data_IF_671372978237
#
_entry.id   IF_671372978237
#
_cell.length_a   1.000
_cell.length_b   1.000
_cell.length_c   1.000
_cell.angle_alpha   90.00
_cell.angle_beta   90.00
_cell.angle_gamma   90.00
#
_symmetry.space_group_name_H-M   'P 1'
#
loop_
_entity.id
_entity.type
_entity.pdbx_description
1 polymer ?
#
# COMPACT_ATOMS: atom_id res chain seq x y z
N UNK A 1 19.45 14.64 -39.93
CA UNK A 1 18.63 13.61 -40.40
C UNK A 1 19.39 12.08 -39.55
N UNK A 2 20.47 12.03 -40.37
CA UNK A 2 21.04 10.85 -39.99
C UNK A 2 22.16 10.93 -38.88
N UNK A 3 22.64 11.77 -38.47
CA UNK A 3 23.45 12.18 -36.88
C UNK A 3 22.43 12.32 -35.89
N UNK A 4 21.30 12.69 -36.03
CA UNK A 4 20.42 13.06 -34.92
C UNK A 4 19.75 11.85 -34.55
N UNK A 5 19.50 11.03 -35.69
CA UNK A 5 18.97 9.28 -35.57
C UNK A 5 19.97 8.59 -34.93
N UNK A 6 20.95 8.40 -35.16
CA UNK A 6 22.35 7.66 -34.25
C UNK A 6 22.62 8.50 -32.68
N UNK A 7 22.26 9.61 -32.61
CA UNK A 7 22.27 10.15 -31.09
C UNK A 7 21.29 9.75 -30.59
N UNK A 8 20.05 9.89 -30.72
CA UNK A 8 18.78 9.12 -30.44
C UNK A 8 18.80 7.69 -29.91
N UNK A 9 19.96 6.74 -31.06
CA UNK A 9 20.00 5.18 -30.73
C UNK A 9 21.09 4.69 -29.74
N UNK A 10 22.08 5.89 -29.53
CA UNK A 10 23.23 6.01 -28.83
C UNK A 10 22.43 6.27 -27.36
N UNK A 11 21.77 7.04 -26.91
CA UNK A 11 21.06 7.51 -25.53
C UNK A 11 19.72 6.54 -25.52
N UNK A 12 18.92 5.85 -26.48
CA UNK A 12 18.04 4.85 -25.65
C UNK A 12 18.75 3.80 -25.33
N UNK A 13 19.96 3.07 -26.00
CA UNK A 13 21.13 1.95 -25.95
C UNK A 13 21.46 2.52 -24.30
N UNK A 14 22.30 3.11 -24.33
CA UNK A 14 22.23 3.41 -23.02
C UNK A 14 21.50 3.74 -21.87
N UNK A 15 20.88 4.18 -21.99
CA UNK A 15 19.20 3.86 -21.00
C UNK A 15 18.94 2.59 -21.11
N UNK A 16 18.86 1.89 -22.09
CA UNK A 16 18.35 0.36 -21.98
C UNK A 16 19.64 -1.00 -20.93
N UNK A 17 20.91 0.09 -21.70
CA UNK A 17 22.12 -1.06 -20.93
C UNK A 17 22.26 -0.68 -19.14
N UNK A 18 21.91 0.86 -19.23
CA UNK A 18 21.37 0.81 -17.51
C UNK A 18 20.63 0.94 -17.16
N UNK A 19 19.19 0.45 -17.95
CA UNK A 19 18.02 -0.18 -16.82
C UNK A 19 18.42 -1.89 -16.78
N UNK A 20 19.26 -2.13 -17.61
CA UNK A 20 19.55 -4.01 -17.16
C UNK A 20 20.54 -4.29 -16.30
N UNK A 21 21.67 -3.15 -15.87
CA UNK A 21 22.20 -3.66 -14.95
C UNK A 21 22.14 -2.67 -13.53
N UNK A 22 20.96 -1.92 -13.59
CA UNK A 22 20.44 -1.62 -12.20
C UNK A 22 19.04 -2.78 -12.04
N UNK A 23 18.69 -3.21 -13.09
CA UNK A 23 17.70 -4.40 -12.24
C UNK A 23 18.41 -5.60 -11.86
N UNK A 24 19.80 -5.59 -12.51
CA UNK A 24 20.33 -6.91 -12.29
C UNK A 24 20.96 -6.45 -11.01
N UNK A 25 21.24 -5.61 -10.33
CA UNK A 25 22.04 -4.92 -9.43
C UNK A 25 21.16 -5.26 -8.00
N UNK A 26 19.67 -4.90 -8.49
CA UNK A 26 18.33 -4.54 -7.48
C UNK A 26 18.24 -6.39 -7.61
N UNK A 27 18.23 -7.15 -8.68
CA UNK A 27 17.28 -8.56 -8.54
C UNK A 27 18.76 -8.78 -7.59
N UNK A 28 19.98 -8.67 -7.53
CA UNK A 28 20.90 -9.11 -6.43
C UNK A 28 20.89 -8.41 -5.31
N UNK A 29 20.34 -7.03 -4.78
CA UNK A 29 20.03 -6.99 -3.38
C UNK A 29 18.95 -7.43 -2.94
N UNK A 30 17.94 -7.60 -3.73
CA UNK A 30 16.74 -8.42 -3.04
C UNK A 30 16.73 -9.33 -2.80
N UNK A 31 17.40 -10.37 -3.71
CA UNK A 31 17.77 -11.91 -2.97
C UNK A 31 18.60 -11.89 -1.80
N UNK A 32 19.44 -10.61 -1.26
CA UNK A 32 19.97 -10.52 -0.11
C UNK A 32 19.11 -10.21 0.96
N UNK A 33 18.31 -9.01 0.28
CA UNK A 33 17.32 -8.53 1.67
C UNK A 33 16.15 -9.58 2.01
N UNK A 34 15.54 -10.68 0.83
CA UNK A 34 14.61 -11.49 1.64
C UNK A 34 15.83 -12.95 2.00
N UNK A 35 17.01 -13.08 1.74
CA UNK A 35 17.78 -13.90 2.32
C UNK A 35 18.02 -13.32 4.02
N UNK A 36 18.09 -11.90 4.41
CA UNK A 36 18.33 -11.41 5.69
C UNK A 36 16.91 -11.47 6.24
N UNK A 37 15.61 -11.42 5.70
CA UNK A 37 14.43 -11.48 6.37
C UNK A 37 14.55 -12.84 6.37
N UNK A 38 14.62 -13.92 5.92
CA UNK A 38 14.21 -15.05 6.41
C UNK A 38 15.40 -15.32 7.58
N UNK A 39 16.39 -14.97 7.63
CA UNK A 39 17.22 -15.22 8.73
C UNK A 39 17.33 -14.47 9.83
N UNK A 40 16.35 -13.45 10.25
CA UNK A 40 15.74 -12.72 10.47
C UNK A 40 15.47 -13.37 12.20
N UNK A 41 16.41 -13.15 13.77
CA UNK A 41 16.20 -13.55 14.42
C UNK A 41 15.30 -12.79 15.50
N UNK A 42 14.47 -13.63 16.60
CA UNK A 42 13.73 -13.04 17.57
C UNK A 42 13.96 -11.61 18.40
N UNK A 43 13.64 -10.87 17.97
CA UNK A 43 14.39 -9.40 18.50
C UNK A 43 13.37 -9.12 19.86
N UNK A 44 13.45 -9.08 21.04
CA UNK A 44 13.09 -8.74 21.83
C UNK A 44 13.57 -7.26 22.85
N UNK A 45 12.81 -6.19 23.57
CA UNK A 45 13.29 -5.21 23.78
C UNK A 45 12.41 -4.68 25.00
N UNK A 46 13.26 -4.61 26.14
CA UNK A 46 12.56 -4.30 27.37
C UNK A 46 11.76 -3.44 27.27
N UNK A 47 10.11 -3.40 27.59
CA UNK A 47 9.19 -2.88 27.49
C UNK A 47 8.13 -2.50 26.37
N UNK A 48 8.38 -3.74 25.55
CA UNK A 48 7.49 -4.23 24.16
C UNK A 48 7.51 -5.58 23.99
N UNK A 49 6.07 -5.99 24.38
CA UNK A 49 5.53 -7.10 24.52
C UNK A 49 4.32 -7.55 23.29
N UNK A 50 5.16 -8.80 22.58
CA UNK A 50 3.81 -8.99 21.58
C UNK A 50 3.36 -10.30 21.57
N UNK A 51 1.78 -10.27 21.72
CA UNK A 51 1.00 -11.44 21.91
C UNK A 51 0.37 -11.67 21.30
N UNK A 52 0.23 -12.84 20.53
CA UNK A 52 -0.77 -13.62 19.68
C UNK A 52 -1.79 -14.45 19.98
N UNK A 53 -2.81 -14.35 19.84
CA UNK A 53 -4.12 -15.31 19.95
C UNK A 53 -4.67 -15.83 19.13
N UNK A 54 -4.67 -17.09 19.01
CA UNK A 54 -5.37 -17.55 17.88
C UNK A 54 -7.07 -17.45 17.74
N UNK A 55 -7.92 -16.75 17.25
CA UNK A 55 -9.58 -16.27 17.28
C UNK A 55 -10.28 -16.75 16.18
N UNK A 56 -11.53 -17.26 16.97
CA UNK A 56 -12.24 -16.96 15.28
C UNK A 56 -13.30 -16.25 15.56
N UNK A 57 -13.22 -15.67 14.38
CA UNK A 57 -14.34 -14.45 14.23
C UNK A 57 -15.50 -15.07 13.81
N UNK A 58 -16.65 -14.00 14.37
CA UNK A 58 -17.99 -13.80 13.74
C UNK A 58 -17.91 -13.49 12.24
N UNK A 59 -18.42 -13.82 11.29
CA UNK A 59 -18.56 -13.23 9.49
C UNK A 59 -19.99 -12.84 9.33
N UNK A 60 -19.82 -11.99 9.11
CA UNK A 60 -21.87 -11.29 8.46
C UNK A 60 -21.71 -11.55 6.82
N UNK A 61 -22.84 -11.43 5.99
CA UNK A 61 -22.85 -11.48 5.06
C UNK A 61 -23.09 -10.41 4.50
N UNK A 62 -22.24 -9.85 3.84
CA UNK A 62 -23.24 -8.17 3.00
C UNK A 62 -23.13 -9.14 1.91
N UNK A 63 -24.14 -8.53 0.85
CA UNK A 63 -24.36 -8.50 -0.26
C UNK A 63 -24.74 -10.24 -0.96
N UNK A 64 -24.68 -10.18 -2.06
CA UNK A 64 -24.41 -11.40 -2.33
C UNK A 64 -23.15 -12.21 -2.57
N UNK A 65 -22.59 -13.04 -1.73
CA UNK A 65 -21.80 -13.78 -1.88
C UNK A 65 -20.77 -12.85 -0.95
N UNK A 66 -20.39 -11.71 -0.53
CA UNK A 66 -19.07 -11.12 0.35
C UNK A 66 -19.45 -11.85 1.81
N UNK A 67 -18.57 -12.36 2.04
CA UNK A 67 -18.50 -12.50 3.26
C UNK A 67 -17.44 -11.64 4.52
N UNK A 68 -18.16 -10.55 5.43
CA UNK A 68 -17.17 -9.64 6.04
C UNK A 68 -17.17 -10.30 7.68
N UNK A 69 -15.95 -9.93 8.03
CA UNK A 69 -15.30 -10.10 9.37
C UNK A 69 -16.14 -9.46 10.09
N UNK A 70 -17.25 -9.09 11.18
CA UNK A 70 -17.02 -8.23 12.20
C UNK A 70 -15.97 -8.36 13.23
N UNK A 71 -15.10 -7.01 13.44
CA UNK A 71 -14.04 -7.15 14.47
C UNK A 71 -14.76 -6.75 15.70
N UNK A 72 -14.43 -6.97 16.90
CA UNK A 72 -15.24 -7.08 18.13
C UNK A 72 -14.93 -5.00 18.72
N UNK A 73 -13.33 -5.51 18.21
CA UNK A 73 -13.15 -3.62 18.28
C UNK A 73 -12.76 -2.71 17.11
N UNK A 74 -14.05 -3.09 16.39
CA UNK A 74 -13.63 -1.95 15.06
C UNK A 74 -15.25 -0.80 15.18
N UNK A 75 -15.69 -1.27 15.99
CA UNK A 75 -17.07 -0.04 16.32
C UNK A 75 -18.20 -0.14 15.38
N UNK A 76 -18.24 -0.89 14.77
CA UNK A 76 -19.34 -1.00 13.85
C UNK A 76 -18.59 -1.02 11.93
N UNK A 77 -17.25 -0.49 11.81
CA UNK A 77 -17.22 -0.35 10.62
C UNK A 77 -16.30 -1.75 10.31
N UNK A 78 -16.31 -1.70 8.64
CA UNK A 78 -15.93 -3.22 8.23
C UNK A 78 -14.59 -2.90 7.33
N UNK A 79 -14.64 -3.66 6.87
CA UNK A 79 -13.32 -3.63 5.93
C UNK A 79 -13.38 -4.06 4.17
N UNK A 80 -13.02 -3.05 3.47
CA UNK A 80 -13.63 -3.19 1.87
C UNK A 80 -11.56 -3.48 1.40
N UNK A 81 -11.39 -4.28 0.38
CA UNK A 81 -10.57 -4.47 -0.25
C UNK A 81 -10.43 -3.94 -1.73
N UNK A 82 -9.70 -3.52 -2.35
CA UNK A 82 -9.82 -3.05 -3.01
C UNK A 82 -8.34 -2.82 -4.05
N UNK A 83 -7.88 -1.60 -4.83
CA UNK A 83 -6.89 -1.38 -5.70
C UNK A 83 -7.42 0.03 -6.63
N UNK A 84 -6.39 1.09 -6.20
CA UNK A 84 -6.24 2.62 -6.42
C UNK A 84 -5.24 2.92 -7.77
N UNK A 85 -5.11 2.03 -8.15
CA UNK A 85 -4.00 2.60 -9.15
C UNK A 85 -4.11 1.04 -10.15
N UNK A 86 -4.29 1.60 -11.87
CA UNK A 86 -4.65 0.78 -12.44
C UNK A 86 -4.72 1.51 -13.73
N UNK A 87 -4.68 0.85 -15.33
CA UNK A 87 -4.46 1.67 -16.73
C UNK A 87 -5.29 0.74 -17.24
N UNK A 88 -6.40 1.27 -18.50
CA UNK A 88 -7.08 1.08 -19.40
C UNK A 88 -6.45 1.93 -20.59
N UNK A 89 -7.26 1.28 -21.81
CA UNK A 89 -7.08 1.85 -22.99
C UNK A 89 -7.05 3.06 -23.33
N UNK A 90 -7.37 3.88 -22.51
CA UNK A 90 -7.32 5.61 -22.40
C UNK A 90 -5.76 5.78 -21.55
N UNK A 91 -5.00 4.98 -21.64
CA UNK A 91 -3.09 4.95 -21.25
C UNK A 91 -2.59 4.03 -22.97
N UNK A 92 -1.54 4.74 -23.25
CA UNK A 92 -1.42 3.80 -24.26
C UNK A 92 -0.74 2.68 -24.05
N UNK A 93 -0.28 2.24 -22.82
CA UNK A 93 0.35 0.78 -22.50
C UNK A 93 -0.98 0.04 -21.84
N UNK A 94 -1.83 0.78 -21.61
CA UNK A 94 -3.18 -0.07 -21.00
C UNK A 94 -3.53 -0.74 -22.23
N UNK A 95 -4.57 -1.93 -21.80
CA UNK A 95 -5.04 -3.27 -22.45
C UNK A 95 -6.42 -3.36 -21.56
N UNK A 96 -7.17 -3.76 -22.57
CA UNK A 96 -8.61 -3.72 -22.34
C UNK A 96 -9.82 -2.41 -22.06
N UNK A 97 -10.32 -2.24 -22.21
CA UNK A 97 -11.20 -0.91 -22.69
C UNK A 97 -11.54 -0.75 -20.67
N UNK A 98 -11.91 0.78 -20.41
CA UNK A 98 -12.58 0.75 -19.01
C UNK A 98 -13.65 -0.28 -18.49
N UNK A 99 -14.39 -0.63 -19.50
CA UNK A 99 -15.65 -1.00 -19.33
C UNK A 99 -15.04 -2.57 -18.88
N UNK A 100 -14.24 -3.17 -19.91
CA UNK A 100 -13.26 -4.28 -19.76
C UNK A 100 -12.97 -4.49 -18.60
N UNK A 101 -12.22 -3.66 -17.74
CA UNK A 101 -11.12 -3.41 -16.49
C UNK A 101 -12.39 -3.73 -15.17
N UNK A 102 -13.34 -2.66 -15.50
CA UNK A 102 -14.31 -2.53 -14.22
C UNK A 102 -15.01 -3.63 -14.65
N UNK A 103 -15.48 -4.44 -15.78
CA UNK A 103 -16.06 -5.73 -15.33
C UNK A 103 -15.71 -6.94 -14.47
N UNK A 104 -14.24 -6.95 -14.85
CA UNK A 104 -13.19 -7.66 -14.68
C UNK A 104 -13.11 -7.54 -12.76
N UNK A 105 -12.53 -6.63 -12.70
CA UNK A 105 -12.79 -6.06 -11.34
C UNK A 105 -14.11 -6.24 -10.16
N UNK A 106 -15.39 -6.17 -11.11
CA UNK A 106 -16.90 -6.48 -10.65
C UNK A 106 -16.91 -7.77 -9.95
N UNK A 107 -16.06 -8.48 -11.03
CA UNK A 107 -16.39 -9.99 -11.12
C UNK A 107 -15.55 -10.92 -10.13
N UNK A 108 -14.63 -10.24 -9.26
CA UNK A 108 -13.38 -10.20 -8.60
C UNK A 108 -14.32 -10.70 -7.13
N UNK A 109 -14.10 -12.01 -6.35
CA UNK A 109 -14.64 -12.05 -5.30
C UNK A 109 -13.88 -11.31 -4.04
N UNK A 110 -12.62 -10.94 -4.39
CA UNK A 110 -12.14 -10.05 -2.97
C UNK A 110 -11.88 -8.77 -3.75
N UNK A 111 -12.69 -7.84 -4.43
CA UNK A 111 -12.33 -6.64 -4.42
C UNK A 111 -14.01 -6.41 -4.55
N UNK A 112 -13.68 -5.02 -3.48
CA UNK A 112 -14.88 -4.26 -3.12
C UNK A 112 -14.69 -2.50 -3.78
N UNK A 113 -13.74 -2.54 -4.61
CA UNK A 113 -13.53 -0.96 -5.02
C UNK A 113 -12.48 -1.54 -5.82
N UNK A 114 -12.36 -0.32 -7.35
CA UNK A 114 -11.44 -0.46 -8.07
C UNK A 114 -11.30 0.89 -8.83
N UNK A 115 -10.41 1.48 -8.56
CA UNK A 115 -9.68 2.89 -9.85
C UNK A 115 -8.80 2.44 -11.02
N UNK A 116 -9.19 3.32 -12.22
CA UNK A 116 -8.53 3.46 -13.23
C UNK A 116 -8.15 5.01 -12.90
N UNK A 117 -7.06 5.04 -13.27
CA UNK A 117 -5.92 6.34 -12.74
C UNK A 117 -5.52 6.21 -14.23
N UNK A 118 -5.57 6.57 -15.63
CA UNK A 118 -5.25 7.04 -16.42
C UNK A 118 -4.18 8.13 -16.52
N UNK A 119 -3.25 7.66 -17.36
CA UNK A 119 -1.85 8.71 -17.51
C UNK A 119 -2.22 9.40 -18.22
N UNK A 120 -2.09 11.01 -17.80
CA UNK A 120 -2.85 11.92 -18.15
C UNK A 120 -2.11 12.97 -19.29
N UNK A 121 -0.63 12.53 -19.64
CA UNK A 121 0.59 13.72 -19.85
C UNK A 121 0.20 13.64 -22.02
N UNK A 122 -0.15 12.73 -22.86
CA UNK A 122 -0.61 13.06 -23.76
C UNK A 122 -1.60 12.41 -24.77
N UNK A 123 -2.14 11.09 -23.53
CA UNK A 123 -3.34 10.17 -23.94
C UNK A 123 -4.68 10.47 -22.75
N UNK A 124 -4.88 10.86 -22.49
CA UNK A 124 -6.25 11.98 -21.64
C UNK A 124 -6.07 12.89 -21.86
N UNK A 125 -7.32 13.07 -22.78
CA UNK A 125 -7.98 14.99 -22.66
C UNK A 125 -9.27 14.52 -21.96
N UNK A 126 -10.00 16.21 -21.89
CA UNK A 126 -11.29 16.57 -21.37
C UNK A 126 -12.70 15.46 -21.53
N UNK A 127 -12.29 15.29 -23.15
CA UNK A 127 -13.09 14.07 -23.18
C UNK A 127 -13.50 12.53 -23.03
N UNK A 128 -11.93 12.40 -22.77
CA UNK A 128 -11.75 10.76 -22.21
C UNK A 128 -12.01 10.63 -20.99
N UNK A 129 -11.60 11.82 -19.54
CA UNK A 129 -11.92 12.08 -18.61
C UNK A 129 -13.17 11.88 -18.05
N UNK A 130 -14.06 12.66 -18.89
CA UNK A 130 -15.60 13.16 -18.88
C UNK A 130 -16.22 11.35 -18.95
N UNK A 131 -15.82 11.10 -20.05
CA UNK A 131 -16.44 9.34 -20.08
C UNK A 131 -15.98 8.53 -19.21
N UNK A 132 -14.41 8.40 -18.98
CA UNK A 132 -14.21 7.54 -17.70
C UNK A 132 -15.01 7.42 -16.80
N UNK A 133 -15.60 8.80 -16.22
CA UNK A 133 -16.48 9.24 -15.14
C UNK A 133 -17.37 8.68 -15.64
N UNK A 134 -18.46 8.71 -16.56
CA UNK A 134 -19.39 7.86 -16.92
C UNK A 134 -19.60 6.72 -17.02
N UNK A 135 -18.22 6.04 -17.08
CA UNK A 135 -18.23 4.72 -17.50
C UNK A 135 -18.24 3.76 -15.98
N UNK A 136 -17.55 4.74 -15.18
CA UNK A 136 -17.66 4.17 -13.40
C UNK A 136 -18.31 4.47 -12.66
N UNK A 137 -19.12 5.50 -13.22
CA UNK A 137 -21.07 5.62 -12.68
C UNK A 137 -21.75 4.38 -13.00
N UNK A 138 -21.84 3.63 -14.41
CA UNK A 138 -22.31 3.03 -14.99
C UNK A 138 -22.26 1.41 -13.91
N UNK A 139 -20.92 1.05 -13.88
CA UNK A 139 -20.65 -0.07 -13.16
C UNK A 139 -20.64 -0.26 -11.53
N UNK A 140 -21.32 1.04 -10.96
CA UNK A 140 -21.83 1.01 -9.55
C UNK A 140 -22.29 0.28 -8.98
N UNK A 141 -21.84 -0.74 -8.29
CA UNK A 141 -23.32 -1.44 -7.69
C UNK A 141 -23.31 -1.46 -5.87
N UNK A 142 -24.29 -2.05 -5.08
CA UNK A 142 -24.28 -2.44 -3.56
C UNK A 142 -23.07 -3.24 -3.50
N UNK A 143 -22.89 -4.29 -4.06
CA UNK A 143 -20.95 -4.82 -3.77
C UNK A 143 -19.91 -4.55 -4.78
N UNK A 144 -20.00 -3.14 -4.91
CA UNK A 144 -18.83 -2.73 -5.83
C UNK A 144 -18.67 -1.02 -6.40
N UNK A 145 -17.32 -0.62 -5.87
CA UNK A 145 -17.29 0.85 -6.38
C UNK A 145 -16.56 0.91 -7.16
N UNK A 146 -16.87 1.62 -8.11
CA UNK A 146 -15.65 1.77 -9.62
C UNK A 146 -15.20 3.29 -9.24
N UNK A 147 -13.92 3.87 -8.84
CA UNK A 147 -13.12 4.50 -8.68
C UNK A 147 -12.69 5.35 -10.39
N UNK A 148 -12.73 6.44 -10.79
CA UNK A 148 -12.06 7.46 -11.50
C UNK A 148 -11.32 8.14 -11.14
N UNK A 149 -9.93 8.52 -11.52
CA UNK A 149 -8.65 9.22 -11.34
C UNK A 149 -8.36 9.24 -12.84
N UNK A 150 -6.59 10.01 -12.25
CA UNK A 150 -5.50 9.99 -12.88
C UNK A 150 -4.42 9.95 -12.70
N UNK A 151 -3.43 9.60 -13.15
CA UNK A 151 -1.65 9.11 -12.84
C UNK A 151 -1.28 10.25 -13.57
N UNK A 152 -0.39 11.51 -12.74
CA UNK A 152 -0.17 12.70 -12.49
C UNK A 152 1.46 12.27 -12.88
N UNK A 153 1.91 11.70 -14.09
CA UNK A 153 3.02 10.91 -15.13
C UNK A 153 4.14 12.10 -15.13
N UNK A 154 4.42 12.69 -14.13
CA UNK A 154 5.91 13.46 -14.47
C UNK A 154 7.08 12.98 -14.93
N UNK A 155 7.91 12.94 -15.43
CA UNK A 155 8.52 12.35 -16.20
C UNK A 155 10.20 12.20 -15.07
N UNK A 156 10.00 13.39 -14.57
CA UNK A 156 11.52 13.92 -13.60
C UNK A 156 10.80 13.65 -12.13
N UNK A 157 10.02 14.22 -12.28
CA UNK A 157 9.04 14.79 -10.60
C UNK A 157 8.52 13.51 -9.90
N UNK A 158 8.17 12.18 -10.17
CA UNK A 158 7.78 10.81 -10.49
C UNK A 158 6.11 11.43 -10.32
N UNK A 159 5.59 9.95 -10.13
CA UNK A 159 3.95 9.66 -10.55
C UNK A 159 3.24 9.82 -9.40
N UNK A 160 1.70 10.65 -9.12
CA UNK A 160 1.00 10.45 -8.50
C UNK A 160 0.11 10.11 -9.21
N UNK A 161 -1.11 9.15 -7.94
CA UNK A 161 -2.35 8.54 -7.98
C UNK A 161 -3.09 10.07 -7.49
N UNK A 162 -3.84 10.35 -8.45
CA UNK A 162 -5.22 11.47 -8.20
C UNK A 162 -6.44 10.78 -8.48
N UNK A 163 -7.15 10.61 -7.38
CA UNK A 163 -8.42 10.75 -7.18
C UNK A 163 -9.57 11.78 -6.42
N UNK A 164 -10.59 11.66 -6.85
CA UNK A 164 -11.69 12.72 -6.39
C UNK A 164 -11.50 13.81 -6.59
N UNK A 165 -11.22 13.98 -8.38
CA UNK A 165 -11.16 15.35 -8.93
C UNK A 165 -12.34 15.18 -10.03
N UNK A 166 -12.95 16.57 -9.95
CA UNK A 166 -13.49 16.86 -11.05
C UNK A 166 -12.51 17.34 -12.86
N UNK A 167 -11.81 17.42 -13.03
CA UNK A 167 -10.55 17.75 -13.75
C UNK A 167 -9.43 17.07 -13.42
N UNK A 168 -8.71 16.96 -14.31
CA UNK A 168 -7.19 16.13 -14.41
C UNK A 168 -6.17 17.27 -14.96
N UNK A 169 -4.87 17.34 -14.10
CA UNK A 169 -3.83 18.21 -14.52
C UNK A 169 -2.45 17.76 -15.16
N UNK A 170 -2.18 18.21 -16.34
CA UNK A 170 -1.07 17.60 -17.32
C UNK A 170 -0.07 17.85 -16.42
N UNK A 171 0.82 16.75 -16.78
CA UNK A 171 2.36 16.91 -15.99
C UNK A 171 3.38 17.54 -17.07
N UNK A 172 2.61 17.89 -18.64
CA UNK A 172 3.66 18.17 -19.91
C UNK A 172 4.20 19.34 -20.00
N UNK A 173 5.46 19.27 -19.60
CA UNK A 173 5.97 20.71 -19.13
C UNK A 173 6.77 20.81 -17.67
N UNK A 174 6.03 20.34 -16.99
CA UNK A 174 6.14 19.95 -15.38
C UNK A 174 7.68 19.96 -14.86
N UNK A 175 8.45 20.28 -13.68
CA UNK A 175 9.96 19.95 -14.34
C UNK A 175 10.16 19.34 -12.50
N UNK A 176 8.79 19.86 -11.72
CA UNK A 176 8.98 19.79 -10.21
C UNK A 176 7.59 19.39 -9.46
N UNK A 177 7.45 18.55 -8.35
CA UNK A 177 6.09 18.71 -7.71
C UNK A 177 5.30 19.54 -7.45
N UNK A 178 6.09 20.76 -7.28
CA UNK A 178 5.26 21.87 -7.07
C UNK A 178 4.41 22.68 -7.65
N UNK A 179 4.39 21.85 -9.13
CA UNK A 179 3.57 22.69 -10.58
C UNK A 179 2.33 21.49 -9.95
N UNK A 180 2.35 20.21 -9.33
CA UNK A 180 1.29 19.44 -9.13
C UNK A 180 1.04 20.36 -7.86
N UNK A 181 1.46 20.27 -6.58
CA UNK A 181 1.18 21.18 -5.76
C UNK A 181 0.53 22.40 -5.51
N UNK A 182 0.89 23.30 -6.43
CA UNK A 182 0.28 24.43 -6.82
C UNK A 182 -1.05 24.19 -7.49
N UNK A 183 -1.52 23.06 -8.47
CA UNK A 183 -2.48 22.94 -8.81
C UNK A 183 -3.53 22.50 -7.31
N UNK A 184 -3.04 21.55 -6.86
CA UNK A 184 -3.31 20.57 -5.32
C UNK A 184 -4.26 22.15 -4.22
N UNK A 185 -3.31 23.40 -4.51
CA UNK A 185 -4.39 24.11 -3.54
C UNK A 185 -5.14 25.38 -3.82
N UNK A 186 -5.47 24.46 -5.51
CA UNK A 186 -6.85 25.88 -5.68
C UNK A 186 -8.01 24.97 -4.91
N UNK A 187 -8.97 26.01 -4.76
CA UNK A 187 -10.26 25.68 -4.00
C UNK A 187 -11.15 24.56 -4.64
N UNK A 188 -11.11 24.51 -6.07
CA UNK A 188 -11.73 23.25 -7.04
C UNK A 188 -11.19 21.90 -6.70
N UNK A 189 -10.01 21.76 -5.82
CA UNK A 189 -9.50 20.97 -5.83
C UNK A 189 -8.96 20.45 -3.94
N UNK A 190 -10.32 21.25 -3.49
CA UNK A 190 -10.05 20.78 -1.85
C UNK A 190 -10.29 19.40 -1.36
N UNK A 191 -11.30 18.63 -2.42
CA UNK A 191 -11.27 16.94 -2.17
C UNK A 191 -10.27 16.00 -2.61
N UNK A 192 -9.75 16.52 -3.80
CA UNK A 192 -8.65 15.56 -4.20
C UNK A 192 -7.94 15.00 -2.87
N UNK A 193 -7.56 13.56 -3.30
CA UNK A 193 -6.78 12.53 -2.51
C UNK A 193 -5.71 12.17 -3.63
N UNK A 194 -4.56 12.26 -2.63
CA UNK A 194 -3.23 11.79 -3.74
C UNK A 194 -2.08 11.19 -2.72
N UNK A 195 -1.74 10.15 -3.99
CA UNK A 195 -0.81 9.16 -3.35
C UNK A 195 0.51 9.28 -3.82
N UNK A 196 1.30 9.13 -3.59
CA UNK A 196 3.14 8.90 -4.27
C UNK A 196 2.95 7.91 -4.85
N UNK A 197 3.05 7.95 -6.09
CA UNK A 197 2.78 6.01 -6.81
C UNK A 197 4.65 5.49 -6.76
N UNK A 198 4.34 4.76 -6.83
CA UNK A 198 5.65 3.19 -6.85
C UNK A 198 6.91 4.24 -6.82
N UNK A 199 7.23 4.61 -5.73
CA UNK A 199 8.53 5.83 -5.53
C UNK A 199 9.46 4.59 -5.42
N UNK A 200 10.93 5.13 -6.41
CA UNK A 200 12.19 4.57 -6.56
C UNK A 200 11.94 3.46 -7.82
N UNK A 201 10.68 3.08 -8.50
CA UNK A 201 10.61 2.25 -9.36
C UNK A 201 11.33 2.88 -10.65
N UNK A 202 11.67 4.09 -11.03
CA UNK A 202 12.43 4.45 -11.99
C UNK A 202 13.82 5.04 -11.86
N UNK A 203 14.54 4.08 -11.80
CA UNK A 203 16.27 4.58 -11.21
C UNK A 203 16.88 5.96 -11.72
N UNK A 204 16.49 6.81 -13.04
CA UNK A 204 16.88 7.18 -13.24
C UNK A 204 16.39 8.89 -12.57
N UNK A 205 15.32 8.94 -12.15
CA UNK A 205 14.12 9.74 -11.63
C UNK A 205 14.64 9.75 -10.04
N UNK A 206 15.42 8.84 -9.41
CA UNK A 206 15.74 8.73 -8.12
C UNK A 206 16.31 10.41 -7.99
N UNK A 207 17.43 10.93 -8.11
CA UNK A 207 17.67 12.46 -8.00
C UNK A 207 16.90 13.33 -7.76
N UNK A 208 15.66 13.20 -7.90
CA UNK A 208 14.61 14.16 -8.16
C UNK A 208 13.22 13.72 -7.74
N UNK A 209 13.32 12.38 -7.43
CA UNK A 209 11.50 11.89 -8.04
C UNK A 209 11.12 12.51 -6.25
N UNK A 210 10.09 13.33 -6.56
CA UNK A 210 9.16 13.59 -5.32
C UNK A 210 9.72 14.86 -4.24
N UNK A 211 11.14 15.22 -5.24
CA UNK A 211 12.01 16.00 -4.42
C UNK A 211 12.12 15.77 -3.11
N UNK A 212 12.39 14.25 -3.25
CA UNK A 212 12.76 13.59 -1.66
C UNK A 212 11.59 13.79 -0.53
N UNK A 213 10.26 13.52 -0.92
CA UNK A 213 9.47 14.03 -0.77
C UNK A 213 9.27 15.17 -0.26
N UNK A 214 9.22 16.64 -0.78
CA UNK A 214 9.38 17.71 -0.14
C UNK A 214 7.83 18.03 0.35
N UNK A 215 7.72 18.19 1.67
CA UNK A 215 6.65 18.62 2.11
C UNK A 215 6.25 19.81 2.24
N UNK A 216 5.00 20.24 2.11
CA UNK A 216 4.29 21.11 1.73
C UNK A 216 2.77 21.35 2.93
N UNK A 217 3.00 21.91 4.01
CA UNK A 217 1.78 21.70 4.80
C UNK A 217 0.30 22.08 4.28
N UNK A 218 0.18 22.90 3.35
CA UNK A 218 -1.26 23.34 2.86
C UNK A 218 -1.52 22.02 2.14
N UNK A 219 -1.43 21.54 2.05
CA UNK A 219 -1.98 20.26 1.59
C UNK A 219 -1.73 18.57 2.06
N UNK A 220 -1.44 18.75 3.32
CA UNK A 220 -0.61 18.01 4.05
C UNK A 220 -2.17 17.20 4.15
N UNK A 221 -3.00 17.41 4.19
CA UNK A 221 -4.74 16.44 4.28
C UNK A 221 -5.05 16.13 2.49
N UNK A 222 -4.48 16.31 1.98
CA UNK A 222 -4.79 15.89 0.48
C UNK A 222 -3.39 14.71 -0.23
N UNK A 223 -2.35 15.04 0.53
CA UNK A 223 -1.51 13.63 -0.02
C UNK A 223 -1.88 12.91 1.26
N UNK A 224 -2.59 12.01 0.84
CA UNK A 224 -2.97 10.66 1.97
C UNK A 224 -2.12 9.70 1.71
N UNK A 225 -1.23 9.32 1.33
CA UNK A 225 -0.40 7.63 1.10
C UNK A 225 0.37 7.62 0.28
N UNK A 226 1.41 6.22 0.75
CA UNK A 226 2.18 6.14 -0.67
C UNK A 226 2.16 4.84 -0.76
N UNK A 227 2.32 4.43 -2.08
CA UNK A 227 2.85 3.02 -2.66
C UNK A 227 3.54 1.88 -1.72
N UNK A 228 3.40 0.82 -1.38
CA UNK A 228 4.17 0.42 -0.66
C UNK A 228 4.14 -1.36 -1.30
N UNK A 229 3.54 -1.32 -1.86
CA UNK A 229 3.55 -2.75 -2.83
C UNK A 229 2.84 -1.94 -4.44
N UNK A 230 3.59 -3.12 -4.96
CA UNK A 230 3.67 -2.77 -6.46
C UNK A 230 3.65 -4.69 -6.87
N UNK A 231 3.45 -4.62 -8.27
CA UNK A 231 3.25 -5.25 -9.13
C UNK A 231 4.74 -6.56 -9.18
N UNK A 232 5.78 -5.89 -8.77
CA UNK A 232 7.35 -6.12 -8.30
C UNK A 232 7.43 -5.75 -6.74
N UNK A 233 7.37 -6.74 -5.92
CA UNK A 233 7.16 -6.74 -4.04
C UNK A 233 8.94 -6.07 -4.21
N UNK A 234 9.71 -6.33 -5.45
CA UNK A 234 10.77 -6.11 -5.11
C UNK A 234 11.30 -4.48 -4.93
N UNK A 235 10.48 -4.05 -5.18
CA UNK A 235 10.69 -2.41 -5.67
C UNK A 235 11.26 -1.98 -3.97
N UNK A 236 10.06 -2.31 -3.28
CA UNK A 236 9.91 -1.16 -2.33
C UNK A 236 10.46 -2.02 -0.96
N UNK A 237 11.19 -3.26 -0.84
CA UNK A 237 12.09 -3.71 0.02
C UNK A 237 13.34 -3.01 0.52
N UNK A 238 13.78 -2.36 -0.32
CA UNK A 238 14.81 -0.98 -0.27
C UNK A 238 14.86 -0.40 0.01
N UNK A 239 15.86 0.57 0.57
CA UNK A 239 16.11 1.59 0.90
C UNK A 239 15.71 2.78 0.19
N UNK A 240 14.89 3.76 0.88
CA UNK A 240 14.44 5.03 0.02
C UNK A 240 16.14 5.85 -0.50
N UNK A 241 15.38 7.39 -0.98
CA UNK A 241 16.61 8.08 -1.78
C UNK A 241 17.41 8.25 -0.47
N UNK A 242 17.37 8.39 0.92
CA UNK A 242 18.24 8.92 1.90
C UNK A 242 19.34 7.48 1.99
N UNK A 243 19.11 6.54 1.53
CA UNK A 243 19.74 4.56 2.04
C UNK A 243 19.72 4.49 3.21
N UNK A 244 18.67 4.91 3.99
CA UNK A 244 18.46 4.55 5.45
C UNK A 244 17.54 3.91 6.05
N UNK A 245 16.52 4.80 5.05
CA UNK A 245 14.89 4.60 5.68
C UNK A 245 14.37 3.65 4.75
N UNK A 246 13.00 3.17 4.51
CA UNK A 246 12.04 2.69 3.40
C UNK A 246 11.15 3.73 3.22
N UNK A 247 10.86 4.19 1.66
CA UNK A 247 10.31 4.98 1.04
C UNK A 247 9.11 5.94 2.18
N UNK A 248 7.81 4.95 2.52
CA UNK A 248 7.09 5.68 3.48
C UNK A 248 7.77 6.17 4.56
N UNK A 249 9.19 5.42 5.38
CA UNK A 249 9.62 6.36 6.75
C UNK A 249 10.37 7.58 6.55
N UNK A 250 10.94 7.63 4.96
CA UNK A 250 11.43 8.80 4.68
C UNK A 250 10.30 9.76 4.22
N UNK A 251 9.25 9.30 3.79
CA UNK A 251 8.34 10.08 3.46
C UNK A 251 7.57 11.10 4.87
N UNK A 252 7.39 10.18 5.97
CA UNK A 252 6.57 10.60 7.05
C UNK A 252 7.95 10.79 7.90
N UNK A 253 9.09 11.28 7.65
CA UNK A 253 10.12 11.79 8.89
C UNK A 253 10.28 12.99 7.59
N UNK A 254 9.64 13.59 6.63
CA UNK A 254 9.71 14.97 5.73
C UNK A 254 8.58 15.72 6.35
N UNK A 255 7.68 15.04 7.16
CA UNK A 255 6.53 15.79 7.55
C UNK A 255 5.23 15.26 7.37
N UNK A 256 4.93 14.56 6.29
CA UNK A 256 4.13 14.03 5.50
C UNK A 256 3.33 12.81 6.59
N UNK A 257 1.56 13.29 6.79
CA UNK A 257 0.68 11.97 7.53
C UNK A 257 0.53 11.32 6.65
N UNK A 258 0.73 9.83 6.14
CA UNK A 258 0.56 8.74 5.23
C UNK A 258 0.14 7.63 5.17
N UNK A 259 -0.65 7.02 4.88
CA UNK A 259 -0.67 5.86 4.90
C UNK A 259 0.14 4.62 3.70
N UNK A 260 0.10 3.55 3.75
CA UNK A 260 0.81 2.21 3.02
C UNK A 260 -0.24 1.95 2.32
N UNK A 261 0.03 1.87 0.75
CA UNK A 261 -1.31 1.90 -0.19
C UNK A 261 -0.48 0.37 -1.14
N UNK A 262 -1.21 -0.11 -1.26
CA UNK A 262 -1.00 -1.51 -2.08
C UNK A 262 -1.92 -1.02 -3.30
N UNK A 263 -0.89 -1.42 -4.72
CA UNK A 263 -1.56 -1.45 -6.09
C UNK A 263 -0.65 -2.13 -6.57
N UNK A 264 -1.47 -2.77 -7.91
CA UNK A 264 -0.72 -3.71 -8.86
C UNK A 264 -0.30 -2.59 -10.12
N UNK A 265 -0.64 -1.61 -10.34
CA UNK A 265 -0.30 -0.43 -11.42
C UNK A 265 -0.85 -1.33 -12.47
N UNK A 266 -2.55 -1.60 -12.98
CA UNK A 266 -2.05 -3.18 -13.56
C UNK A 266 -2.44 -2.66 -15.17
N UNK A 267 -1.84 -2.64 -16.12
CA UNK A 267 -2.02 -2.42 -17.72
C UNK A 267 -2.54 -3.49 -18.27
N UNK A 268 -2.94 -4.41 -17.68
CA UNK A 268 -3.42 -5.59 -18.30
C UNK A 268 -4.83 -5.77 -17.51
N UNK A 269 -5.98 -5.72 -18.06
CA UNK A 269 -7.47 -6.65 -17.65
C UNK A 269 -7.27 -7.50 -17.43
N UNK A 270 -6.59 -8.39 -18.14
CA UNK A 270 -6.32 -10.17 -17.83
C UNK A 270 -5.79 -9.71 -16.30
N UNK A 271 -5.01 -9.51 -15.88
CA UNK A 271 -4.30 -9.62 -14.55
C UNK A 271 -4.71 -8.96 -13.57
N UNK A 272 -6.18 -8.27 -13.72
CA UNK A 272 -6.63 -7.72 -12.53
C UNK A 272 -7.40 -9.37 -12.26
N UNK A 273 -7.91 -9.71 -10.42
CA UNK A 273 -7.55 -8.42 -9.78
C UNK A 273 -5.76 -8.49 -9.44
N UNK A 274 -5.01 -9.08 -9.71
CA UNK A 274 -4.28 -9.08 -9.37
C UNK A 274 -3.04 -9.93 -8.33
N UNK A 275 -2.39 -9.24 -7.49
CA UNK A 275 -2.19 -10.11 -6.65
C UNK A 275 -2.02 -9.23 -4.85
N UNK A 276 -1.58 -8.06 -4.54
CA UNK A 276 -2.10 -6.86 -4.08
C UNK A 276 -3.53 -6.13 -3.86
N UNK A 277 -3.64 -6.33 -2.53
CA UNK A 277 -5.05 -5.39 -1.74
C UNK A 277 -4.47 -4.35 -1.21
N UNK A 278 -5.36 -2.85 -1.14
CA UNK A 278 -5.24 -2.32 0.22
C UNK A 278 -6.54 -2.50 0.79
N UNK A 279 -6.61 -2.82 1.77
CA UNK A 279 -7.55 -2.56 2.78
C UNK A 279 -7.63 -1.08 3.34
N UNK A 280 -9.23 -0.85 3.29
CA UNK A 280 -10.22 0.43 3.83
C UNK A 280 -10.86 0.02 5.01
N UNK A 281 -10.86 0.79 6.01
CA UNK A 281 -11.84 0.65 6.91
C UNK A 281 -12.64 1.63 7.19
N UNK A 282 -14.13 1.38 6.72
CA UNK A 282 -14.69 2.66 6.20
C UNK A 282 -16.17 1.75 7.09
N UNK A 283 -16.95 2.80 7.07
CA UNK A 283 -18.80 2.30 7.59
C UNK A 283 -19.35 2.05 6.85
N UNK A 284 -19.47 1.83 5.28
CA UNK A 284 -20.15 1.35 3.98
C UNK A 284 -19.29 1.27 2.67
N UNK A 285 -19.74 0.46 1.74
CA UNK A 285 -18.98 0.48 0.43
C UNK A 285 -19.98 1.76 -0.15
N UNK A 286 -19.57 3.15 0.19
CA UNK A 286 -19.46 4.20 -0.74
C UNK A 286 -18.33 5.26 -1.10
N UNK A 287 -18.96 5.73 -1.72
CA UNK A 287 -17.32 6.86 -2.28
C UNK A 287 -16.68 7.74 -1.50
N UNK A 288 -18.15 8.10 -0.99
CA UNK A 288 -17.95 9.01 0.45
C UNK A 288 -17.62 8.16 1.70
N UNK A 289 -18.32 7.15 1.97
CA UNK A 289 -17.29 6.93 2.92
C UNK A 289 -15.69 5.77 2.89
N UNK A 290 -15.19 5.42 1.71
CA UNK A 290 -14.19 4.68 1.33
C UNK A 290 -13.19 6.11 1.71
N UNK A 291 -13.52 7.26 1.03
CA UNK A 291 -12.47 8.34 0.63
C UNK A 291 -12.50 9.16 2.40
N UNK A 292 -13.20 9.41 2.90
CA UNK A 292 -13.14 9.83 4.45
C UNK A 292 -12.73 8.86 5.09
N UNK A 293 -12.78 7.41 4.83
CA UNK A 293 -11.34 6.40 5.81
C UNK A 293 -9.46 6.53 4.91
N UNK A 294 -9.91 6.57 3.72
CA UNK A 294 -8.59 7.07 2.99
C UNK A 294 -8.14 8.69 3.18
N UNK A 295 -8.89 9.44 3.83
CA UNK A 295 -8.46 10.67 4.10
C UNK A 295 -7.81 10.56 5.68
N UNK A 296 -8.67 9.67 6.42
CA UNK A 296 -8.34 9.35 7.76
C UNK A 296 -7.19 8.42 8.00
N UNK A 297 -6.30 7.89 6.86
CA UNK A 297 -5.50 7.03 6.53
C UNK A 297 -5.83 5.44 7.52
N UNK A 298 -7.24 5.02 7.44
CA UNK A 298 -7.87 4.38 8.02
C UNK A 298 -7.46 2.68 7.04
N UNK A 299 -6.57 2.61 6.90
CA UNK A 299 -6.12 1.57 5.70
C UNK A 299 -4.67 0.60 6.08
N UNK A 300 -4.33 -0.15 5.37
CA UNK A 300 -3.53 -1.04 5.69
C UNK A 300 -2.96 -1.90 3.87
N UNK A 301 -2.12 -2.14 3.58
CA UNK A 301 -1.69 -2.76 2.89
C UNK A 301 -1.31 -4.39 2.53
N UNK A 302 -1.47 -5.29 1.74
CA UNK A 302 -1.17 -6.52 1.65
C UNK A 302 -0.74 -6.97 -0.22
N UNK A 303 -0.33 -7.71 -0.25
CA UNK A 303 0.61 -8.50 -1.40
C UNK A 303 -0.68 -10.03 -1.37
N UNK A 304 -1.53 -10.16 -0.46
CA UNK A 304 -2.79 -10.81 -0.69
C UNK A 304 -3.78 -10.49 0.03
N UNK A 305 -5.00 -10.91 -0.48
CA UNK A 305 -6.54 -10.81 0.60
C UNK A 305 -6.16 -11.21 1.79
N UNK A 306 -6.75 -10.14 2.69
CA UNK A 306 -6.75 -10.37 4.48
C UNK A 306 -7.86 -9.34 4.99
N UNK A 307 -8.66 -9.58 5.45
CA UNK A 307 -9.33 -8.43 6.17
C UNK A 307 -8.28 -8.50 7.51
N UNK A 308 -8.28 -6.87 8.08
CA UNK A 308 -7.63 -6.42 9.48
C UNK A 308 -8.02 -5.78 9.74
N UNK A 309 -8.05 -4.98 10.48
CA UNK A 309 -8.39 -4.04 11.51
C UNK A 309 -7.11 -3.58 12.63
N UNK A 310 -6.89 -2.68 12.84
CA UNK A 310 -6.11 -2.24 14.21
C UNK A 310 -6.62 -1.09 14.83
N UNK A 311 -6.17 -1.38 15.95
CA UNK A 311 -6.23 0.28 16.42
C UNK A 311 -5.31 0.21 17.98
N UNK A 312 -5.13 1.69 18.82
CA UNK A 312 -4.18 1.97 19.77
C UNK A 312 -5.12 1.78 21.17
N UNK A 313 -4.94 1.41 21.77
CA UNK A 313 -5.52 1.84 23.38
C UNK A 313 -4.75 2.93 23.95
N UNK A 314 -5.15 4.24 24.20
CA UNK A 314 -4.42 5.15 25.00
C UNK A 314 -5.16 5.29 26.35
N UNK A 315 -4.90 4.89 27.29
CA UNK A 315 -5.90 4.83 28.64
C UNK A 315 -7.19 4.15 28.02
N UNK A 316 -8.19 4.77 28.28
CA UNK A 316 -9.71 4.23 27.75
C UNK A 316 -10.54 4.56 26.23
N UNK A 317 -9.47 5.24 25.68
CA UNK A 317 -9.32 5.66 24.36
C UNK A 317 -8.93 4.72 23.31
N UNK A 318 -9.94 4.31 22.61
CA UNK A 318 -9.20 3.94 21.10
C UNK A 318 -9.54 4.61 20.22
N UNK A 319 -8.02 4.72 19.33
CA UNK A 319 -7.95 4.91 18.05
C UNK A 319 -7.79 3.80 17.07
N UNK A 320 -8.82 3.96 15.50
CA UNK A 320 -8.11 3.67 14.63
C UNK A 320 -7.01 3.73 14.19
N UNK A 321 -6.22 2.16 13.22
CA UNK A 321 -5.08 2.85 12.53
C UNK A 321 -5.21 3.50 11.52
N UNK A 322 -3.90 4.56 11.29
CA UNK A 322 -3.66 5.69 10.52
C UNK A 322 -4.27 6.95 11.51
N UNK A 323 -4.25 7.27 12.61
CA UNK A 323 -4.89 8.02 13.54
C UNK A 323 -3.95 8.81 14.51
N UNK A 324 -3.74 9.96 14.41
CA UNK A 324 -2.97 10.60 15.08
C UNK A 324 -3.40 10.63 16.81
N UNK A 325 -2.67 10.18 17.74
CA UNK A 325 -3.01 9.86 19.29
C UNK A 325 -1.96 10.66 20.10
N UNK A 326 -2.48 10.74 21.11
CA UNK A 326 -1.73 11.68 22.48
C UNK A 326 -0.61 10.78 22.81
N UNK A 327 0.53 11.50 23.19
CA UNK A 327 1.55 10.75 23.58
C UNK A 327 1.01 10.30 25.44
N UNK A 328 1.93 9.06 25.73
CA UNK A 328 1.41 8.14 26.56
C UNK A 328 2.34 7.25 27.61
N UNK A 329 2.43 6.83 28.85
CA UNK A 329 3.36 6.31 29.47
C UNK A 329 3.07 4.67 28.67
N UNK A 330 2.21 4.25 28.70
CA UNK A 330 1.79 3.38 27.76
C UNK A 330 0.70 3.55 26.78
N UNK A 331 0.99 2.65 25.92
CA UNK A 331 0.40 2.54 24.91
C UNK A 331 0.34 0.71 24.25
N UNK A 332 -1.30 0.31 23.99
CA UNK A 332 -1.48 -0.93 23.81
C UNK A 332 -2.35 -0.99 22.08
N UNK A 333 -1.68 -1.55 21.10
CA UNK A 333 -1.98 -2.26 19.69
C UNK A 333 -2.83 -3.06 19.61
N UNK A 334 -3.65 -3.31 19.58
CA UNK A 334 -4.53 -4.11 18.81
C UNK A 334 -4.65 -4.75 17.72
N UNK A 335 -4.50 -5.84 16.99
CA UNK A 335 -4.54 -6.26 15.93
C UNK A 335 -5.50 -7.48 15.22
N UNK A 336 -6.62 -7.53 14.90
CA UNK A 336 -7.03 -8.09 14.45
C UNK A 336 -6.86 -8.96 13.03
N UNK A 337 -7.05 -9.90 12.38
CA UNK A 337 -7.24 -10.43 11.04
C UNK A 337 -7.22 -11.81 10.97
N UNK A 338 -8.34 -12.09 9.25
CA UNK A 338 -8.31 -13.26 9.05
C UNK A 338 -8.20 -13.18 7.59
N UNK A 339 -7.26 -14.12 7.29
CA UNK A 339 -6.58 -14.61 5.82
C UNK A 339 -7.58 -15.72 5.36
N UNK A 340 -8.52 -15.42 4.23
CA UNK A 340 -9.17 -16.54 3.51
C UNK A 340 -8.60 -18.04 3.69
N UNK A 341 -8.92 -19.08 4.18
CA UNK A 341 -8.65 -20.50 3.70
C UNK A 341 -8.02 -20.55 2.46
N UNK A 342 -8.44 -19.95 1.33
CA UNK A 342 -8.03 -20.41 -0.48
C UNK A 342 -6.84 -19.55 -0.23
N UNK A 343 -6.20 -18.76 0.37
CA UNK A 343 -5.50 -18.18 -0.09
C UNK A 343 -4.00 -18.97 0.41
N UNK A 344 -3.95 -20.23 1.53
CA UNK A 344 -3.34 -21.03 1.42
C UNK A 344 -2.06 -20.43 2.73
N UNK A 345 -1.88 -19.21 3.11
CA UNK A 345 -1.07 -17.94 3.52
C UNK A 345 -1.15 -18.28 4.97
N UNK A 346 -0.21 -18.47 5.64
CA UNK A 346 -0.03 -18.52 7.29
C UNK A 346 0.76 -17.27 7.56
N UNK A 347 0.67 -16.59 8.53
CA UNK A 347 1.57 -15.69 9.32
C UNK A 347 2.97 -16.24 10.22
N UNK A 348 4.13 -15.68 9.86
CA UNK A 348 5.15 -16.03 10.40
C UNK A 348 5.97 -14.69 11.04
N UNK A 349 6.08 -14.01 10.88
CA UNK A 349 6.51 -13.26 11.89
C UNK A 349 5.86 -11.88 12.13
N UNK A 350 6.13 -11.10 13.71
CA UNK A 350 5.38 -9.53 13.29
C UNK A 350 6.89 -8.92 13.56
N UNK A 351 6.71 -7.63 13.26
CA UNK A 351 7.31 -6.27 13.48
C UNK A 351 7.04 -5.29 13.86
N UNK A 352 7.22 -4.37 15.00
CA UNK A 352 7.41 -3.07 15.88
C UNK A 352 8.15 -2.12 15.16
N UNK A 353 7.15 -1.18 14.23
CA UNK A 353 8.67 0.00 13.95
C UNK A 353 8.16 1.10 14.56
N UNK A 354 9.24 1.86 15.02
CA UNK A 354 8.98 2.91 15.49
C UNK A 354 10.33 3.99 15.08
N UNK A 355 9.67 5.13 14.19
CA UNK A 355 10.25 5.85 13.75
C UNK A 355 11.09 5.22 12.53
N UNK A 356 10.63 4.59 12.16
CA UNK A 356 11.30 3.73 11.06
C UNK A 356 12.31 2.30 11.19
N UNK A 357 12.44 2.35 12.77
CA UNK A 357 13.44 1.27 12.99
C UNK A 357 12.19 0.22 13.82
N UNK A 358 12.94 -0.97 13.05
CA UNK A 358 12.59 -2.15 13.74
C UNK A 358 13.23 -2.28 15.64
N UNK A 359 11.86 -2.89 16.40
CA UNK A 359 11.68 -2.50 18.05
C UNK A 359 11.65 -3.95 18.35
N UNK A 360 10.97 -4.62 18.37
CA UNK A 360 10.54 -5.83 18.51
C UNK A 360 10.32 -6.26 17.44
N UNK A 361 10.45 -7.92 17.25
CA UNK A 361 10.07 -8.85 16.21
C UNK A 361 9.80 -10.60 17.30
N UNK A 362 8.47 -10.66 16.80
CA UNK A 362 7.55 -12.43 17.28
C UNK A 362 7.86 -12.98 16.42
N UNK A 363 8.62 -14.31 15.97
CA UNK A 363 7.69 -15.33 14.72
C UNK A 363 6.96 -16.10 15.72
N UNK A 364 6.06 -16.22 14.80
CA UNK A 364 4.84 -17.37 15.30
C UNK A 364 4.78 -18.42 14.81
N UNK A 365 5.98 -18.85 13.85
CA UNK A 365 6.53 -20.52 12.98
C UNK A 365 7.53 -20.57 14.00
N UNK A 366 7.88 -21.64 14.61
CA UNK A 366 9.18 -22.47 14.75
C UNK A 366 9.18 -23.13 13.84
N UNK A 367 9.92 -22.79 12.48
CA UNK A 367 10.74 -23.35 11.54
C UNK A 367 11.70 -24.36 11.78
N UNK A 368 11.39 -25.60 11.71
CA UNK A 368 12.18 -26.62 11.95
C UNK A 368 13.67 -26.78 10.98
N UNK A 369 15.15 -27.19 11.48
CA UNK A 369 16.18 -27.04 10.56
C UNK A 369 15.39 -28.52 9.44
N UNK A 370 14.52 -29.06 9.57
CA UNK A 370 14.16 -30.29 9.11
C UNK A 370 13.52 -29.53 7.47
N UNK A 371 13.10 -28.55 7.95
CA UNK A 371 12.05 -27.98 6.94
C UNK A 371 12.78 -27.13 5.53
N UNK A 372 14.00 -26.85 5.83
CA UNK A 372 14.69 -26.05 5.40
C UNK A 372 15.54 -27.17 4.43
N UNK A 373 15.48 -28.13 4.29
CA UNK A 373 16.01 -29.76 3.41
C UNK A 373 15.38 -30.59 2.82
N UNK A 374 14.00 -30.38 2.99
CA UNK A 374 12.83 -31.49 2.93
C UNK A 374 12.10 -30.81 1.11
N UNK A 375 12.34 -31.41 0.58
CA UNK A 375 11.02 -31.24 -0.35
C UNK A 375 9.89 -31.59 -0.38
N UNK A 376 8.78 -30.17 -0.82
CA UNK A 376 7.62 -30.09 0.25
C UNK A 376 6.74 -31.66 -0.37
N UNK A 377 6.87 -32.19 1.01
CA UNK A 377 6.03 -33.14 1.29
C UNK A 377 4.97 -33.17 2.33
N UNK A 378 3.73 -32.92 2.50
CA UNK A 378 2.45 -32.79 3.19
C UNK A 378 2.48 -33.26 4.53
N UNK A 379 3.00 -33.49 5.40
CA UNK A 379 2.95 -34.36 6.32
C UNK A 379 3.15 -33.83 8.10
N UNK A 380 3.56 -32.54 7.77
CA UNK A 380 3.01 -31.61 9.01
C UNK A 380 2.36 -31.24 9.63
N UNK A 381 1.35 -31.05 10.30
CA UNK A 381 0.44 -30.23 10.60
C UNK A 381 0.72 -28.41 10.88
N UNK A 382 0.66 -28.50 9.48
CA UNK A 382 1.12 -27.03 9.53
C UNK A 382 -0.53 -26.14 9.92
N UNK A 383 -0.24 -25.84 11.41
CA UNK A 383 -1.59 -25.15 12.04
C UNK A 383 -1.15 -23.74 11.40
N UNK A 384 -1.73 -23.01 10.97
CA UNK A 384 -1.70 -22.04 9.43
C UNK A 384 -2.66 -21.10 10.67
N UNK A 385 -1.92 -19.64 11.41
CA UNK A 385 -2.78 -19.12 11.83
C UNK A 385 -3.47 -18.03 11.00
N UNK A 386 -4.82 -18.58 10.52
CA UNK A 386 -5.99 -18.19 9.29
C UNK A 386 -6.82 -16.61 10.09
N UNK A 387 -6.63 -16.86 11.13
CA UNK A 387 -7.32 -15.34 11.75
C UNK A 387 -6.67 -15.68 13.65
N UNK A 388 -6.96 -14.32 14.11
CA UNK A 388 -6.10 -14.47 15.65
C UNK A 388 -6.09 -12.73 16.18
N UNK A 389 -5.21 -12.67 16.85
CA UNK A 389 -5.66 -11.15 17.54
C UNK A 389 -4.00 -11.06 18.00
N UNK A 390 -3.70 -10.15 17.51
CA UNK A 390 -2.13 -9.48 18.06
C UNK A 390 -2.03 -8.57 18.94
N UNK A 391 -2.06 -8.63 20.36
CA UNK A 391 -2.10 -7.39 21.02
C UNK A 391 -0.23 -7.43 20.92
N UNK A 392 0.07 -5.93 21.37
CA UNK A 392 0.99 -5.40 21.43
C UNK A 392 1.06 -4.50 22.61
N UNK A 393 1.48 -4.33 23.63
CA UNK A 393 1.59 -3.33 25.07
C UNK A 393 3.25 -3.00 24.48
N UNK A 394 3.01 -1.39 24.66
CA UNK A 394 4.47 -0.43 24.42
C UNK A 394 4.39 0.24 25.49
N UNK A 395 5.63 -0.13 26.87
CA UNK A 395 5.63 1.05 27.51
C UNK A 395 6.75 1.87 27.19
N UNK A 396 7.17 3.12 28.15
CA UNK A 396 8.58 3.96 28.13
C UNK A 396 9.74 3.02 28.90
N UNK A 397 11.10 3.30 28.48
CA UNK A 397 10.89 4.84 27.68
C UNK A 397 10.63 4.38 25.70
N UNK A 398 10.07 3.26 25.26
CA UNK A 398 9.91 2.97 24.08
C UNK A 398 8.61 3.68 23.00
N UNK A 399 8.14 5.12 23.68
CA UNK A 399 6.92 5.46 23.61
C UNK A 399 7.78 6.54 22.93
N UNK A 400 8.06 6.84 21.55
CA UNK A 400 8.57 8.01 20.77
C UNK A 400 7.32 9.52 21.06
N UNK A 401 8.66 10.52 21.39
CA UNK A 401 8.13 11.65 21.52
C UNK A 401 7.45 12.54 20.31
N UNK A 402 7.02 13.37 20.79
CA UNK A 402 6.11 14.10 19.52
C UNK A 402 6.78 14.63 18.85
N UNK A 403 7.15 15.28 17.66
CA UNK A 403 6.52 14.09 16.74
C UNK A 403 6.70 12.74 16.36
N UNK A 404 6.13 11.38 16.44
CA UNK A 404 6.54 10.11 16.16
C UNK A 404 5.74 9.40 15.50
N UNK A 405 6.31 8.19 15.31
CA UNK A 405 5.43 7.24 15.04
C UNK A 405 5.82 6.11 14.90
N UNK A 406 4.65 4.84 15.04
CA UNK A 406 4.56 3.50 15.64
C UNK A 406 3.71 3.02 14.43
N UNK A 407 4.42 2.00 13.35
CA UNK A 407 3.26 0.41 13.23
C UNK A 407 3.91 -0.90 12.57
N UNK A 408 2.57 -1.78 12.64
CA UNK A 408 3.32 -3.03 12.36
C UNK A 408 3.45 -3.36 10.62
N UNK A 409 4.68 -4.39 10.74
CA UNK A 409 4.83 -4.98 9.75
C UNK A 409 4.14 -6.38 9.97
N UNK A 410 3.78 -6.96 9.19
CA UNK A 410 3.33 -8.08 9.15
C UNK A 410 3.63 -9.32 8.10
N UNK A 411 4.26 -10.54 8.09
CA UNK A 411 5.60 -11.03 7.43
C UNK A 411 4.73 -12.43 7.23
N UNK A 412 3.92 -13.23 6.03
CA UNK A 412 3.27 -14.18 5.40
C UNK A 412 4.29 -15.03 5.06
N UNK A 413 3.99 -16.59 5.04
CA UNK A 413 4.75 -17.23 3.97
C UNK A 413 3.20 -18.41 3.50
N UNK A 414 3.82 -18.79 2.46
CA UNK A 414 2.87 -19.80 1.37
C UNK A 414 3.87 -20.84 0.99
N UNK A 415 3.20 -21.87 1.05
CA UNK A 415 4.05 -22.95 0.52
C UNK A 415 5.48 -23.55 1.12
N UNK A 416 5.80 -23.16 2.43
CA UNK A 416 7.25 -23.01 2.49
C UNK A 416 7.88 -21.85 2.75
N UNK A 417 7.77 -21.18 1.76
CA UNK A 417 8.33 -19.86 1.43
C UNK A 417 7.69 -18.39 2.29
N UNK A 418 8.69 -17.95 2.31
CA UNK A 418 8.25 -16.12 2.51
C UNK A 418 7.92 -15.62 1.77
N UNK A 419 6.10 -14.91 1.88
CA UNK A 419 6.27 -13.59 0.84
C UNK A 419 6.85 -12.49 1.30
N UNK A 420 8.17 -12.33 0.49
CA UNK A 420 8.82 -11.25 0.55
C UNK A 420 8.00 -9.34 1.20
N UNK A 421 6.76 -9.21 0.60
CA UNK A 421 6.12 -8.29 0.50
C UNK A 421 5.29 -8.80 2.03
N UNK A 422 5.52 -7.49 3.25
CA UNK A 422 4.97 -7.88 4.06
C UNK A 422 3.35 -7.22 4.30
N UNK A 423 2.53 -7.27 5.09
CA UNK A 423 1.32 -6.74 5.46
C UNK A 423 2.09 -5.14 6.15
N UNK A 424 1.29 -4.24 5.95
CA UNK A 424 1.81 -2.85 6.23
C UNK A 424 0.12 -2.03 7.21
N UNK A 425 0.32 -2.37 8.00
CA UNK A 425 -0.50 -1.48 8.77
C UNK A 425 -0.15 0.12 8.73
N UNK A 426 -1.81 1.36 8.90
CA UNK A 426 -1.41 2.21 8.57
C UNK A 426 -0.78 2.90 10.38
N UNK A 427 0.06 3.32 9.96
CA UNK A 427 0.91 4.13 11.57
C UNK A 427 -0.23 4.62 12.65
N UNK A 428 0.12 4.79 13.17
CA UNK A 428 -0.32 5.69 14.41
C UNK A 428 0.60 7.22 15.09
N UNK A 429 0.11 7.94 14.31
CA UNK A 429 1.54 8.99 14.97
C UNK A 429 0.95 9.86 15.91
N UNK A 430 2.32 10.08 17.08
CA UNK A 430 1.77 10.71 18.11
C UNK A 430 2.20 12.38 18.06
N UNK A 431 1.43 12.46 18.54
CA UNK A 431 1.37 14.31 19.21
C UNK A 431 0.96 14.82 20.14
#
# INVERSE_FOLDING_TARGET
>A
MKKFILVILIILASVATASYYYRSERISENKRLIKEATQTKELRIANIEINYFPLMFKTKVLGKNQQRVSFEHSQGLNVYLGQLHAHSTFSFEGKGTPEQNYDKARKSKDLDFFALTEHEYVWLDNGKYEKLKQISAEFQSENFLPIHGFEYSNLIAGHYVVLNTNTFKSSWGDLSPDDLYSWLKKPEQKDALVIFAHPGFHFYRKPFEFSHFKFDKDIVDKIIGIETHHWDPITFLGPGYGGKLLFIDEAVQSGWWLAPISSNDSHDYRNVPGKSRIGVVAEELSQKAIFSALKKRMTFASSFPIQLFASALVGDQQYPMGSQIPTSETLKIICDFVIPEEEKVGLERIEVLINGKVKAIKKLRTVSNADLTAAPQSTASDTRPESGRIVIDINKPNIPSSPGYIYLRIFGYKAGKLIPSPIYVAPFYLK
#
